data_IF_818545822634
#
_entry.id   IF_818545822634
#
_cell.length_a   1.000
_cell.length_b   1.000
_cell.length_c   1.000
_cell.angle_alpha   90.00
_cell.angle_beta   90.00
_cell.angle_gamma   90.00
#
_symmetry.space_group_name_H-M   'P 1'
#
loop_
_entity.id
_entity.type
_entity.pdbx_description
1 polymer ?
#
# COMPACT_ATOMS: atom_id res chain seq x y z
N UNK A 1 -7.69 14.81 20.22
CA UNK A 1 -8.46 13.77 19.22
C UNK A 1 -8.11 14.35 17.67
N UNK A 2 -8.33 15.60 17.52
CA UNK A 2 -8.30 15.79 16.31
C UNK A 2 -7.18 15.52 15.67
N UNK A 3 -5.71 15.50 16.76
CA UNK A 3 -4.42 14.82 15.85
C UNK A 3 -4.39 13.35 15.48
N UNK A 4 -5.26 12.32 16.73
CA UNK A 4 -5.28 11.06 16.47
C UNK A 4 -5.85 10.82 15.26
N UNK A 5 -6.95 11.53 14.76
CA UNK A 5 -7.52 11.37 13.52
C UNK A 5 -6.84 11.02 12.24
N UNK A 6 -6.09 12.87 12.59
CA UNK A 6 -4.82 12.92 11.37
C UNK A 6 -3.34 11.80 11.52
N UNK A 7 -3.13 11.58 12.46
CA UNK A 7 -2.53 10.83 12.37
C UNK A 7 -2.68 8.83 12.36
N UNK A 8 -4.10 8.69 12.07
CA UNK A 8 -4.55 7.67 11.62
C UNK A 8 -4.92 7.43 10.40
N UNK A 9 -5.23 8.97 9.80
CA UNK A 9 -5.50 8.99 8.52
C UNK A 9 -4.24 9.54 7.62
N UNK A 10 -2.62 9.64 8.20
CA UNK A 10 -1.95 9.77 7.65
C UNK A 10 -0.99 8.70 7.79
N UNK A 11 -1.18 7.14 8.48
CA UNK A 11 -1.01 6.08 8.90
C UNK A 11 -1.45 5.29 7.63
N UNK A 12 -2.76 5.13 7.66
CA UNK A 12 -3.51 4.56 6.34
C UNK A 12 -3.28 5.34 4.91
N UNK A 13 -2.41 6.45 4.93
CA UNK A 13 -1.99 7.00 3.65
C UNK A 13 0.10 5.89 3.34
N UNK A 14 0.02 5.85 4.28
CA UNK A 14 1.58 5.42 4.42
C UNK A 14 1.61 4.04 3.97
N UNK A 15 0.58 3.15 4.85
CA UNK A 15 0.43 1.84 4.24
C UNK A 15 -0.31 1.55 2.87
N UNK A 16 -1.50 2.24 2.06
CA UNK A 16 -1.24 2.34 1.04
C UNK A 16 -0.29 2.56 -0.02
N UNK A 17 0.70 3.56 0.39
CA UNK A 17 1.86 3.90 -0.36
C UNK A 17 3.31 2.75 -0.23
N UNK A 18 3.06 2.30 0.92
CA UNK A 18 4.16 1.15 0.84
C UNK A 18 3.76 0.25 -0.06
N UNK A 19 2.20 -0.41 0.27
CA UNK A 19 1.87 -1.77 -0.58
C UNK A 19 2.16 -1.24 -2.29
N UNK A 20 1.71 -0.08 -2.45
CA UNK A 20 2.04 0.06 -3.95
C UNK A 20 3.15 0.21 -4.26
N UNK A 21 4.12 0.68 -3.40
CA UNK A 21 6.01 0.42 -3.90
C UNK A 21 6.16 -1.01 -3.60
N UNK A 22 6.03 -1.74 -2.89
CA UNK A 22 6.36 -3.31 -2.93
C UNK A 22 5.56 -3.66 -4.54
N UNK A 23 4.38 -3.66 -4.94
CA UNK A 23 4.13 -3.94 -5.90
C UNK A 23 5.01 -3.11 -7.10
N UNK A 24 5.14 -1.85 -7.31
CA UNK A 24 5.97 -1.66 -8.56
C UNK A 24 7.41 -2.09 -8.36
N UNK A 25 7.93 -2.15 -6.96
CA UNK A 25 9.51 -3.39 -6.66
C UNK A 25 9.40 -4.35 -7.44
N UNK A 26 8.23 -5.38 -6.86
CA UNK A 26 8.32 -6.73 -7.58
C UNK A 26 8.48 -6.93 -8.86
N UNK A 27 7.32 -5.81 -9.74
CA UNK A 27 7.25 -5.34 -11.35
C UNK A 27 8.53 -5.14 -11.93
N UNK A 28 9.75 -4.31 -11.00
CA UNK A 28 10.60 -3.74 -11.56
C UNK A 28 11.61 -5.18 -11.64
N UNK A 29 12.17 -5.73 -10.12
CA UNK A 29 12.57 -6.93 -9.92
C UNK A 29 12.28 -7.91 -11.54
N UNK A 30 11.01 -8.27 -11.62
CA UNK A 30 10.67 -9.13 -12.88
C UNK A 30 11.91 -8.87 -14.02
N UNK A 31 11.36 -7.16 -13.90
CA UNK A 31 11.87 -6.67 -15.61
C UNK A 31 13.19 -6.51 -15.53
N UNK A 32 14.00 -6.53 -14.38
CA UNK A 32 15.37 -6.52 -14.40
C UNK A 32 15.95 -8.48 -14.47
N UNK A 33 15.19 -9.32 -13.87
CA UNK A 33 15.43 -10.38 -14.29
C UNK A 33 15.71 -10.83 -15.34
N UNK A 34 14.73 -10.10 -16.48
CA UNK A 34 14.56 -10.24 -18.12
C UNK A 34 16.12 -10.48 -18.44
N UNK A 35 16.52 -11.11 -19.13
CA UNK A 35 17.79 -11.14 -19.57
C UNK A 35 17.91 -10.34 -20.87
N UNK A 36 16.66 -10.06 -21.58
CA UNK A 36 16.99 -9.59 -23.08
C UNK A 36 17.04 -7.71 -23.00
N UNK A 37 17.65 -6.83 -21.51
CA UNK A 37 17.41 -6.00 -21.59
C UNK A 37 18.99 -5.53 -21.24
N UNK A 38 19.58 -4.41 -21.61
CA UNK A 38 21.02 -3.68 -21.14
C UNK A 38 21.43 -3.47 -19.95
N UNK A 39 19.72 -3.32 -18.74
CA UNK A 39 20.23 -3.27 -17.74
C UNK A 39 20.48 -4.80 -16.87
N UNK A 40 20.25 -5.65 -17.26
CA UNK A 40 20.33 -7.09 -16.98
C UNK A 40 21.95 -7.42 -16.85
N UNK A 41 23.32 -6.46 -17.58
CA UNK A 41 24.11 -6.92 -17.40
C UNK A 41 25.05 -5.87 -16.00
N UNK A 42 24.31 -4.39 -15.77
CA UNK A 42 24.92 -3.44 -14.34
C UNK A 42 23.45 -4.25 -13.55
N UNK A 43 22.42 -5.03 -13.52
CA UNK A 43 21.92 -5.43 -12.04
C UNK A 43 22.32 -6.41 -11.81
N UNK A 44 22.98 -7.64 -12.57
CA UNK A 44 23.33 -8.91 -12.31
C UNK A 44 24.36 -9.39 -11.31
N UNK A 45 24.22 -8.23 -10.67
CA UNK A 45 25.30 -8.10 -9.27
C UNK A 45 24.21 -9.00 -8.29
N UNK A 46 24.48 -10.24 -7.85
CA UNK A 46 23.93 -10.98 -7.06
C UNK A 46 23.37 -10.27 -5.74
N UNK A 47 24.66 -9.36 -5.43
CA UNK A 47 24.51 -8.56 -3.65
C UNK A 47 23.10 -7.71 -3.82
N UNK A 48 23.13 -7.06 -5.31
CA UNK A 48 22.41 -6.26 -5.24
C UNK A 48 20.59 -6.73 -5.26
N UNK A 49 20.74 -7.91 -6.40
CA UNK A 49 19.74 -8.13 -6.28
C UNK A 49 18.89 -8.78 -5.24
N UNK A 50 19.69 -9.42 -3.97
CA UNK A 50 19.47 -9.97 -3.06
C UNK A 50 19.15 -9.15 -2.12
N UNK A 51 19.46 -7.59 -1.69
CA UNK A 51 19.24 -6.63 -1.14
C UNK A 51 17.67 -6.17 -1.47
N UNK A 52 17.19 -6.26 -3.42
CA UNK A 52 16.42 -5.49 -3.01
C UNK A 52 15.04 -6.54 -2.77
N UNK A 53 15.83 -7.68 -2.96
CA UNK A 53 14.54 -9.22 -2.40
C UNK A 53 14.21 -8.74 -1.17
N UNK A 54 15.29 -8.72 -0.29
CA UNK A 54 14.80 -8.23 1.94
C UNK A 54 14.22 -7.19 1.51
N UNK A 55 14.68 -5.92 1.14
CA UNK A 55 13.86 -4.42 1.50
C UNK A 55 12.38 -5.24 0.83
N UNK A 56 12.27 -5.84 -0.37
CA UNK A 56 10.37 -5.71 -0.24
C UNK A 56 9.80 -6.89 0.56
N UNK A 57 10.55 -8.02 0.83
CA UNK A 57 10.20 -8.77 1.98
C UNK A 57 9.76 -7.76 3.17
N UNK A 58 11.13 -6.90 3.62
CA UNK A 58 10.41 -6.15 5.00
C UNK A 58 9.79 -5.27 4.73
N UNK A 59 9.54 -4.59 3.86
CA UNK A 59 8.22 -3.73 3.66
C UNK A 59 6.89 -4.31 3.44
N UNK A 60 7.17 -5.90 2.67
CA UNK A 60 5.81 -6.68 3.14
C UNK A 60 5.25 -7.18 4.28
N UNK A 61 6.23 -7.26 5.11
CA UNK A 61 5.81 -7.80 6.80
C UNK A 61 5.85 -5.91 7.47
N UNK A 62 6.04 -5.11 7.03
CA UNK A 62 6.01 -3.85 7.83
C UNK A 62 4.73 -3.33 7.15
N UNK A 63 3.86 -3.43 6.29
CA UNK A 63 3.18 -3.05 5.82
C UNK A 63 1.69 -4.25 5.96
N UNK A 64 2.00 -5.36 6.36
CA UNK A 64 0.98 -6.63 6.98
C UNK A 64 0.84 -6.04 8.34
N UNK A 65 1.71 -5.97 9.01
CA UNK A 65 1.79 -5.32 10.53
C UNK A 65 1.07 -3.87 10.77
N UNK A 66 1.47 -3.26 9.53
CA UNK A 66 0.78 -1.90 9.82
C UNK A 66 -0.97 -2.10 9.46
N UNK A 67 -1.20 -2.45 8.30
CA UNK A 67 -2.30 -3.24 8.22
C UNK A 67 -2.89 -3.84 9.62
N UNK A 68 -2.57 -4.77 10.40
CA UNK A 68 -3.19 -5.23 11.68
C UNK A 68 -3.47 -4.46 12.52
N UNK A 69 -2.30 -3.45 12.78
CA UNK A 69 -2.60 -2.20 13.66
C UNK A 69 -4.06 -0.69 13.27
N UNK A 70 -3.91 -0.89 11.92
CA UNK A 70 -4.69 0.03 11.72
C UNK A 70 -6.30 -0.34 11.47
N UNK A 71 -6.21 -2.31 11.81
CA UNK A 71 -7.41 -2.89 11.55
C UNK A 71 -7.85 -1.98 13.10
N UNK A 72 -6.98 -2.84 14.55
CA UNK A 72 -6.99 -2.78 15.69
C UNK A 72 -7.49 -1.31 15.74
N UNK A 73 -6.71 -0.28 15.23
CA UNK A 73 -7.36 1.72 15.57
C UNK A 73 -8.78 1.54 15.19
N UNK A 74 -9.20 0.94 14.26
CA UNK A 74 -10.87 1.04 14.06
C UNK A 74 -12.14 0.57 14.84
N UNK A 75 -11.43 -0.57 15.55
CA UNK A 75 -12.16 -1.03 16.75
C UNK A 75 -12.44 -0.02 17.96
N UNK A 76 -11.05 0.91 17.79
CA UNK A 76 -10.92 1.71 19.43
C UNK A 76 -11.88 2.92 19.18
N UNK A 77 -12.71 3.07 20.75
CA UNK A 77 -13.76 4.23 20.70
C UNK A 77 -13.33 5.22 20.22
N UNK A 78 -12.41 5.94 20.24
CA UNK A 78 -12.08 7.18 19.68
C UNK A 78 -11.86 7.43 18.48
N UNK A 79 -11.43 6.33 17.52
CA UNK A 79 -11.06 6.30 15.65
C UNK A 79 -12.42 5.62 15.38
N UNK A 80 -13.73 4.70 16.17
CA UNK A 80 -14.48 4.20 15.60
C UNK A 80 -15.81 5.29 14.41
N UNK A 81 -15.49 6.64 15.20
CA UNK A 81 -16.85 7.60 14.22
C UNK A 81 -15.81 8.05 13.36
N UNK A 82 -14.21 8.12 13.34
CA UNK A 82 -13.70 8.26 12.47
C UNK A 82 -13.97 7.55 10.68
N UNK A 83 -13.29 6.37 11.43
CA UNK A 83 -13.47 4.91 10.46
C UNK A 83 -14.93 4.64 10.10
N UNK A 84 -15.71 4.94 10.39
CA UNK A 84 -17.30 4.73 10.24
C UNK A 84 -18.14 6.25 9.30
N UNK A 85 -17.07 7.04 9.37
CA UNK A 85 -17.50 8.13 8.14
C UNK A 85 -16.71 7.64 6.77
N UNK A 86 -15.54 7.71 7.22
CA UNK A 86 -14.69 6.95 6.22
C UNK A 86 -14.93 5.72 4.87
N UNK A 87 -15.75 4.92 5.28
CA UNK A 87 -16.44 4.19 4.93
C UNK A 87 -17.57 4.75 4.22
N UNK A 88 -18.69 5.24 4.87
CA UNK A 88 -19.77 5.88 4.19
C UNK A 88 -19.14 6.56 2.81
N UNK A 89 -18.17 7.66 3.23
CA UNK A 89 -17.86 8.06 1.62
C UNK A 89 -17.45 7.30 0.82
N UNK A 90 -16.40 6.39 1.12
CA UNK A 90 -16.14 5.76 0.30
C UNK A 90 -17.57 4.62 -1.03
N UNK A 91 -18.08 4.10 0.38
CA UNK A 91 -19.09 3.47 -0.49
C UNK A 91 -19.66 4.35 -1.28
N UNK A 92 -19.85 5.73 -1.15
CA UNK A 92 -20.66 6.97 -1.76
C UNK A 92 -19.84 6.59 -3.11
N UNK A 93 -18.81 7.24 -2.98
CA UNK A 93 -17.61 7.52 -3.80
C UNK A 93 -17.88 6.01 -4.98
N UNK A 94 -17.84 4.98 -4.56
CA UNK A 94 -18.05 3.42 -5.50
C UNK A 94 -19.16 3.66 -6.34
N UNK A 95 -20.41 3.77 -5.52
CA UNK A 95 -22.01 4.14 -6.05
C UNK A 95 -21.90 4.76 -7.61
N UNK A 96 -21.37 5.80 -6.92
CA UNK A 96 -21.57 6.96 -7.78
C UNK A 96 -20.65 7.15 -9.12
N UNK A 97 -19.73 6.40 -9.12
CA UNK A 97 -18.49 5.21 -10.25
C UNK A 97 -19.20 4.57 -10.91
N UNK A 98 -20.06 3.19 -9.74
CA UNK A 98 -20.83 2.23 -10.72
C UNK A 98 -21.90 3.06 -11.38
N UNK A 99 -22.64 4.44 -11.34
CA UNK A 99 -23.73 4.53 -11.94
C UNK A 99 -22.75 5.35 -13.02
N UNK A 100 -22.38 6.38 -12.67
CA UNK A 100 -21.67 6.59 -14.22
C UNK A 100 -20.90 5.90 -15.11
N UNK A 101 -20.47 4.49 -14.93
CA UNK A 101 -20.01 3.56 -15.84
C UNK A 101 -21.18 2.45 -16.30
N UNK A 102 -22.62 2.89 -15.57
CA UNK A 102 -23.81 2.55 -16.32
C UNK A 102 -24.53 3.34 -16.85
N UNK A 103 -23.72 4.29 -16.95
CA UNK A 103 -24.63 5.02 -18.11
C UNK A 103 -23.81 6.01 -19.24
N UNK A 104 -22.69 5.26 -19.11
CA UNK A 104 -21.33 5.19 -20.65
C UNK A 104 -21.68 3.95 -21.25
#
# INVERSE_FOLDING_TARGET
>A
FNSLRTSAAQLQGITQTASAMVVNLEQMSEKLSDKDNAVGTLTNDKEVADEIRQVITNLNEASLKLDENMEALQHNFLLRGFFKKKRKAEEKAQKEQQQEEQLQ
#
